data_IF_651362712705
#
_entry.id   IF_651362712705
#
_cell.length_a   1.000
_cell.length_b   1.000
_cell.length_c   1.000
_cell.angle_alpha   90.00
_cell.angle_beta   90.00
_cell.angle_gamma   90.00
#
_symmetry.space_group_name_H-M   'P 1'
#
loop_
_entity.id
_entity.type
_entity.pdbx_description
1 polymer ?
#
# COMPACT_ATOMS: atom_id res chain seq x y z
N UNK A 1 -24.51 14.80 14.36
CA UNK A 1 -23.97 14.61 15.40
C UNK A 1 -22.71 14.63 14.85
N UNK A 2 -21.72 16.14 14.87
CA UNK A 2 -21.14 17.16 13.92
C UNK A 2 -19.76 15.97 15.07
N UNK A 3 -18.65 16.04 14.19
CA UNK A 3 -17.11 16.45 14.94
C UNK A 3 -16.36 16.56 13.93
N UNK A 4 -15.87 17.52 13.39
CA UNK A 4 -14.64 18.47 13.04
C UNK A 4 -13.93 17.62 12.21
N UNK A 5 -14.31 18.32 10.58
CA UNK A 5 -13.21 18.54 10.19
C UNK A 5 -11.64 19.71 10.44
N UNK A 6 -10.54 19.38 10.65
CA UNK A 6 -9.63 20.21 11.50
C UNK A 6 -8.10 20.10 10.24
N UNK A 7 -8.22 21.20 9.06
CA UNK A 7 -7.06 21.58 8.41
C UNK A 7 -6.15 21.93 9.48
N UNK A 8 -4.67 21.41 9.21
CA UNK A 8 -3.43 21.68 8.71
C UNK A 8 -3.39 21.19 7.22
N UNK A 9 -3.17 22.37 6.41
CA UNK A 9 -2.87 21.65 5.32
C UNK A 9 -1.78 21.24 5.39
N UNK A 10 -1.20 19.68 5.21
CA UNK A 10 -0.54 18.89 5.45
C UNK A 10 0.41 19.31 4.35
N UNK A 11 1.82 19.67 4.33
CA UNK A 11 2.81 19.43 3.67
C UNK A 11 2.72 18.44 2.43
N UNK A 12 2.38 18.76 1.14
CA UNK A 12 1.50 17.64 0.33
C UNK A 12 2.41 16.97 0.19
N UNK A 13 2.16 15.12 1.11
CA UNK A 13 2.44 14.19 2.00
C UNK A 13 3.91 14.37 0.38
N UNK A 14 5.61 14.52 1.41
CA UNK A 14 6.27 14.04 0.17
C UNK A 14 5.95 12.95 -0.24
N UNK A 15 5.87 12.12 -1.59
CA UNK A 15 5.71 10.94 -2.05
C UNK A 15 6.51 9.88 -1.37
N UNK A 16 6.21 9.05 -0.66
CA UNK A 16 7.38 7.97 -0.47
C UNK A 16 7.22 7.26 -1.33
N UNK A 17 8.53 7.30 -2.25
CA UNK A 17 8.35 5.96 -2.87
C UNK A 17 8.57 4.57 -2.94
N UNK A 18 9.09 4.64 -1.51
CA UNK A 18 9.23 3.06 -1.08
C UNK A 18 6.93 2.66 -0.92
N UNK A 19 6.80 3.16 -0.25
CA UNK A 19 5.47 3.54 -0.20
C UNK A 19 4.38 2.88 -1.17
N UNK A 20 4.89 4.06 -2.23
CA UNK A 20 4.14 3.92 -3.28
C UNK A 20 4.41 2.84 -3.97
N UNK A 21 5.62 2.28 -4.38
CA UNK A 21 5.70 1.05 -5.13
C UNK A 21 5.31 0.40 -4.65
N UNK A 22 5.25 -0.24 -3.16
CA UNK A 22 4.57 -1.51 -2.64
C UNK A 22 3.30 -1.14 -2.34
N UNK A 23 2.36 0.01 -2.79
CA UNK A 23 1.13 -0.18 -2.69
C UNK A 23 0.80 -0.51 -4.34
N UNK A 24 1.03 -0.20 -5.36
CA UNK A 24 1.38 -0.25 -6.76
C UNK A 24 1.41 -1.97 -6.60
N UNK A 25 2.37 -2.42 -6.38
CA UNK A 25 2.55 -4.30 -6.47
C UNK A 25 1.61 -4.88 -5.47
N UNK A 26 1.13 -4.33 -4.38
CA UNK A 26 -0.40 -4.77 -3.92
C UNK A 26 -1.66 -4.76 -4.45
N UNK A 27 -1.34 -3.40 -5.07
CA UNK A 27 -2.57 -3.38 -6.55
C UNK A 27 -3.12 -4.47 -7.64
N UNK A 28 -1.38 -4.57 -7.68
CA UNK A 28 -1.14 -5.67 -9.60
C UNK A 28 -1.59 -7.32 -8.28
N UNK A 29 -0.78 -7.33 -7.03
CA UNK A 29 -1.15 -8.74 -6.65
C UNK A 29 -2.88 -8.80 -6.35
N UNK A 30 -3.67 -7.98 -6.14
CA UNK A 30 -4.88 -8.04 -5.51
C UNK A 30 -6.07 -7.70 -7.10
N UNK A 31 -5.59 -7.14 -8.26
CA UNK A 31 -5.72 -7.57 -9.43
C UNK A 31 -7.09 -6.20 -9.70
N UNK A 32 -6.57 -4.91 -8.86
CA UNK A 32 -7.52 -3.43 -8.82
C UNK A 32 -6.25 -2.41 -8.86
N UNK A 33 -7.50 -1.55 -9.31
CA UNK A 33 -6.96 -0.48 -10.04
C UNK A 33 -5.49 0.56 -8.93
N UNK A 34 -6.04 0.69 -7.59
CA UNK A 34 -5.16 1.20 -6.92
C UNK A 34 -5.82 0.70 -5.39
N UNK A 35 -4.58 0.87 -4.12
CA UNK A 35 -5.07 0.32 -2.68
C UNK A 35 -4.79 1.95 -2.07
N UNK A 36 -5.57 1.78 -1.31
CA UNK A 36 -4.72 2.96 -0.25
C UNK A 36 -3.88 2.51 0.57
N UNK A 37 -2.56 3.41 0.46
CA UNK A 37 -1.97 3.09 1.38
C UNK A 37 -1.85 2.90 2.92
N UNK A 38 -3.08 2.81 3.49
CA UNK A 38 -2.83 3.47 4.78
C UNK A 38 -4.88 2.49 4.90
N UNK A 39 -4.64 1.32 4.18
CA UNK A 39 -5.88 0.34 4.27
C UNK A 39 -4.92 -0.66 5.01
N UNK A 40 -5.68 -1.19 5.89
CA UNK A 40 -5.81 -2.57 6.91
C UNK A 40 -5.63 -4.15 5.38
N UNK A 41 -4.49 -4.67 5.27
CA UNK A 41 -4.01 -5.39 4.54
C UNK A 41 -5.29 -6.38 4.60
N UNK A 42 -5.78 -7.01 5.32
CA UNK A 42 -6.16 -8.35 6.29
C UNK A 42 -8.13 -7.89 5.51
N UNK A 43 -8.34 -6.97 6.44
CA UNK A 43 -9.40 -6.59 6.85
C UNK A 43 -9.90 -5.92 5.96
N UNK A 44 -9.57 -4.60 5.61
CA UNK A 44 -9.73 -4.00 4.44
C UNK A 44 -9.81 -4.25 2.91
N UNK A 45 -8.84 -4.55 2.61
CA UNK A 45 -8.47 -5.62 0.75
C UNK A 45 -8.19 -7.12 1.29
N UNK A 46 -8.60 -7.36 1.79
CA UNK A 46 -9.14 -8.99 1.93
C UNK A 46 -7.89 -10.17 1.79
N UNK A 47 -7.01 -9.76 2.12
CA UNK A 47 -5.81 -10.71 1.46
C UNK A 47 -5.43 -11.55 2.27
N UNK A 48 -4.84 -12.15 2.09
CA UNK A 48 -4.69 -13.16 2.60
C UNK A 48 -3.19 -13.99 2.90
N UNK A 49 -2.68 -14.72 3.70
CA UNK A 49 -1.38 -15.37 3.19
C UNK A 49 -0.69 -15.75 1.95
N UNK A 50 -1.79 -16.17 0.65
CA UNK A 50 -1.34 -16.06 -0.25
C UNK A 50 -1.00 -14.62 -1.24
N UNK A 51 -1.62 -14.30 -1.09
CA UNK A 51 -1.48 -12.55 -1.65
C UNK A 51 -0.32 -11.85 -1.03
N UNK A 52 -0.14 -11.95 0.37
CA UNK A 52 1.18 -11.48 1.28
C UNK A 52 2.24 -12.83 0.21
N UNK A 53 2.24 -13.85 0.14
CA UNK A 53 3.58 -14.60 -0.12
C UNK A 53 3.89 -14.35 -1.44
N UNK A 54 2.77 -13.68 -2.55
CA UNK A 54 2.68 -12.98 -4.01
C UNK A 54 3.32 -12.12 -4.06
N UNK A 55 3.05 -11.24 -2.75
CA UNK A 55 3.38 -9.76 -2.53
C UNK A 55 4.78 -9.91 -2.91
N UNK A 56 5.36 -10.67 -1.41
CA UNK A 56 6.73 -10.68 -1.62
C UNK A 56 7.37 -11.51 -2.92
N UNK A 57 6.97 -12.61 -3.40
CA UNK A 57 7.55 -12.90 -4.48
C UNK A 57 7.92 -11.84 -5.79
N UNK A 58 7.06 -10.63 -5.65
CA UNK A 58 7.13 -9.65 -6.62
C UNK A 58 7.97 -8.82 -6.31
N UNK A 59 7.71 -8.15 -4.93
CA UNK A 59 8.74 -7.32 -4.26
C UNK A 59 10.13 -7.39 -4.91
N UNK A 60 10.50 -8.65 -4.54
CA UNK A 60 12.32 -9.30 -4.58
C UNK A 60 12.65 -9.16 -6.30
N UNK A 61 11.40 -8.82 -7.27
CA UNK A 61 12.07 -8.55 -8.73
C UNK A 61 12.00 -7.41 -9.01
N UNK A 62 11.94 -5.86 -7.71
CA UNK A 62 11.36 -4.80 -8.41
C UNK A 62 13.37 -4.78 -7.45
N UNK A 63 13.94 -3.80 -7.96
CA UNK A 63 15.40 -3.32 -8.38
C UNK A 63 15.39 -2.42 -7.50
N UNK A 64 14.41 -1.20 -7.59
CA UNK A 64 14.14 -0.14 -6.88
C UNK A 64 13.41 -0.16 -5.58
N UNK A 65 12.55 -1.33 -5.33
CA UNK A 65 12.25 -1.54 -3.53
C UNK A 65 13.11 -2.05 -2.93
N UNK A 66 12.95 -2.04 -1.89
CA UNK A 66 13.84 -2.95 -0.50
C UNK A 66 13.11 -4.42 -0.37
N UNK A 67 13.65 -5.72 -0.48
CA UNK A 67 13.18 -6.45 -0.24
C UNK A 67 12.84 -7.10 1.09
N UNK A 68 11.48 -7.12 1.57
CA UNK A 68 10.82 -7.98 1.84
C UNK A 68 11.45 -9.17 3.03
N UNK A 69 11.40 -9.05 4.30
CA UNK A 69 11.64 -10.42 5.04
C UNK A 69 11.26 -10.88 5.97
#
# INVERSE_FOLDING_TARGET
>A
MDLVSAGAAARAPAVDPVLTGYAAVLAEVLQVGSVDPDAHVFDDLGADSMVMARFCARVRKQADLPAVS
#
